data_IF_402584710709
#
_entry.id   IF_402584710709
#
_cell.length_a   1.000
_cell.length_b   1.000
_cell.length_c   1.000
_cell.angle_alpha   90.00
_cell.angle_beta   90.00
_cell.angle_gamma   90.00
#
_symmetry.space_group_name_H-M   'P 1'
#
loop_
_entity.id
_entity.type
_entity.pdbx_description
1 polymer ?
#
# COMPACT_ATOMS: atom_id res chain seq x y z
N UNK A 1 -13.12 22.38 12.81
CA UNK A 1 -12.23 21.76 11.47
C UNK A 1 -10.87 22.48 10.73
N UNK A 2 -10.96 23.70 10.44
CA UNK A 2 -9.92 23.94 9.97
C UNK A 2 -8.43 23.57 10.88
N UNK A 3 -8.48 24.12 12.02
CA UNK A 3 -6.88 23.62 13.03
C UNK A 3 -6.80 22.01 12.73
N UNK A 4 -7.81 21.12 13.05
CA UNK A 4 -7.66 19.73 12.72
C UNK A 4 -7.14 19.64 10.95
N UNK A 5 -7.78 20.27 10.13
CA UNK A 5 -7.14 20.13 8.83
C UNK A 5 -5.83 20.59 8.66
N UNK A 6 -5.42 21.85 9.07
CA UNK A 6 -3.96 22.50 9.10
C UNK A 6 -3.06 21.39 9.54
N UNK A 7 -3.47 20.77 10.73
CA UNK A 7 -2.36 19.58 11.44
C UNK A 7 -2.82 18.09 10.42
N UNK A 8 -3.32 17.76 9.99
CA UNK A 8 -3.21 16.59 9.13
C UNK A 8 -2.82 16.45 7.69
N UNK A 9 -2.86 17.95 7.67
CA UNK A 9 -2.63 18.23 6.00
C UNK A 9 -1.21 17.73 5.14
N UNK A 10 -0.30 18.52 5.85
CA UNK A 10 1.13 18.54 6.18
C UNK A 10 1.50 16.56 6.02
N UNK A 11 1.00 15.78 6.68
CA UNK A 11 0.99 14.31 6.98
C UNK A 11 0.51 13.25 5.58
N UNK A 12 -0.35 13.88 4.14
CA UNK A 12 -0.63 13.68 3.38
C UNK A 12 -0.72 14.49 2.16
N UNK A 13 -0.12 15.62 2.33
CA UNK A 13 0.06 16.38 1.11
C UNK A 13 0.33 15.93 -0.53
N UNK A 14 1.53 14.91 -0.10
CA UNK A 14 2.11 14.02 -1.52
C UNK A 14 0.82 13.84 -2.42
N UNK A 15 0.19 13.04 -1.39
CA UNK A 15 -0.72 12.20 -1.81
C UNK A 15 -2.08 13.04 -2.03
N UNK A 16 -2.47 13.88 -1.34
CA UNK A 16 -3.56 14.88 -1.51
C UNK A 16 -2.70 15.74 -2.79
N UNK A 17 -1.87 16.19 -3.44
CA UNK A 17 -0.91 16.93 -4.77
C UNK A 17 -1.65 15.49 -5.72
N UNK A 18 -1.43 14.48 -5.35
CA UNK A 18 -1.95 13.48 -6.53
C UNK A 18 -3.15 13.05 -7.08
N UNK A 19 -3.97 14.15 -5.68
CA UNK A 19 -5.58 14.09 -6.38
C UNK A 19 -5.71 15.28 -6.85
N UNK A 20 -5.09 16.31 -7.57
CA UNK A 20 -5.08 17.88 -7.39
C UNK A 20 -5.54 18.36 -6.14
N UNK A 21 -5.69 18.16 -4.79
CA UNK A 21 -5.98 18.70 -3.74
C UNK A 21 -4.66 19.36 -2.77
N UNK A 22 -4.83 20.72 -3.44
CA UNK A 22 -3.51 21.63 -3.10
C UNK A 22 -3.86 22.06 -1.57
N UNK A 23 -4.59 22.06 -0.96
CA UNK A 23 -5.01 22.74 0.74
C UNK A 23 -5.57 21.89 1.34
N UNK A 24 -5.62 22.66 2.61
CA UNK A 24 -5.91 21.61 4.22
C UNK A 24 -6.91 21.76 4.13
N UNK A 25 -7.75 22.98 3.18
CA UNK A 25 -9.64 23.64 3.04
C UNK A 25 -10.20 22.53 2.23
N UNK A 26 -9.09 22.12 0.97
CA UNK A 26 -9.98 21.24 -0.47
C UNK A 26 -9.95 20.57 0.28
N UNK A 27 -9.13 19.33 1.18
CA UNK A 27 -8.83 18.24 1.78
C UNK A 27 -10.15 17.82 2.50
N UNK A 28 -10.15 18.74 3.44
CA UNK A 28 -11.10 18.63 4.37
C UNK A 28 -12.62 18.93 3.91
N UNK A 29 -13.06 19.81 3.02
CA UNK A 29 -14.11 19.42 2.38
C UNK A 29 -14.23 18.33 1.59
N UNK A 30 -13.30 18.30 0.55
CA UNK A 30 -13.28 16.76 -0.01
C UNK A 30 -13.47 15.24 0.84
N UNK A 31 -13.01 15.32 2.01
CA UNK A 31 -13.09 14.14 3.15
C UNK A 31 -14.62 14.32 3.80
N UNK A 32 -14.91 15.30 3.64
CA UNK A 32 -16.35 15.26 4.65
C UNK A 32 -17.75 14.76 3.29
N UNK A 33 -17.40 15.70 1.74
CA UNK A 33 -17.85 14.75 0.88
C UNK A 33 -17.89 13.47 0.73
N UNK A 34 -16.87 12.96 0.50
CA UNK A 34 -16.30 11.46 0.71
C UNK A 34 -16.95 10.77 1.16
N UNK A 35 -17.06 11.15 2.44
CA UNK A 35 -17.76 10.58 3.92
C UNK A 35 -18.97 10.57 4.27
N UNK A 36 -19.55 11.57 3.26
CA UNK A 36 -20.97 11.81 3.16
C UNK A 36 -21.70 10.81 2.08
N UNK A 37 -20.79 10.61 1.11
CA UNK A 37 -20.89 9.62 -0.38
C UNK A 37 -20.80 7.80 0.37
N UNK A 38 -20.12 7.91 0.72
CA UNK A 38 -19.94 6.16 1.57
C UNK A 38 -21.03 6.05 2.25
N UNK A 39 -21.39 7.10 3.34
CA UNK A 39 -22.56 6.68 4.40
C UNK A 39 -23.68 6.38 3.08
N UNK A 40 -24.17 7.41 2.21
CA UNK A 40 -25.31 6.68 1.32
C UNK A 40 -25.01 5.32 0.31
N UNK A 41 -24.00 4.49 0.78
CA UNK A 41 -24.01 3.22 0.55
C UNK A 41 -24.18 2.54 1.97
N UNK A 42 -24.57 2.97 2.70
CA UNK A 42 -24.78 2.14 4.19
C UNK A 42 -26.29 1.32 4.27
N UNK A 43 -25.61 0.06 3.84
CA UNK A 43 -26.69 -0.89 3.48
C UNK A 43 -26.28 -2.09 4.62
N UNK A 44 -27.30 -3.36 4.37
CA UNK A 44 -26.78 -4.40 5.53
C UNK A 44 -26.05 -4.44 4.82
N UNK A 45 -25.54 -5.11 3.66
CA UNK A 45 -23.92 -5.51 2.60
C UNK A 45 -23.09 -4.69 3.02
N UNK A 46 -22.29 -4.37 3.54
CA UNK A 46 -20.96 -3.04 3.75
C UNK A 46 -19.50 -3.32 2.93
N UNK A 47 -20.15 -4.57 1.74
CA UNK A 47 -18.99 -4.56 1.15
C UNK A 47 -18.80 -3.65 -0.43
N UNK A 48 -19.44 -3.07 -0.87
CA UNK A 48 -19.11 -1.89 -1.47
C UNK A 48 -18.48 -0.62 -0.61
N UNK A 49 -19.12 -0.09 0.45
CA UNK A 49 -18.34 0.68 1.23
C UNK A 49 -17.04 0.48 1.36
N UNK A 50 -16.88 -0.76 2.34
CA UNK A 50 -15.55 -1.15 2.30
C UNK A 50 -14.66 -0.98 1.90
N UNK A 51 -14.87 -1.84 0.01
CA UNK A 51 -14.15 -1.10 -0.79
C UNK A 51 -13.94 -0.10 -1.31
N UNK A 52 -14.80 1.09 -1.76
CA UNK A 52 -14.47 2.66 -1.49
C UNK A 52 -13.69 3.32 -0.44
N UNK A 53 -14.16 2.83 0.81
CA UNK A 53 -13.43 3.25 1.71
C UNK A 53 -11.68 3.09 1.69
N UNK A 54 -11.79 2.11 1.28
CA UNK A 54 -10.17 1.27 1.06
C UNK A 54 -9.67 1.97 -0.50
N UNK A 55 -10.28 2.47 -1.02
CA UNK A 55 -9.70 3.40 -2.13
C UNK A 55 -9.49 4.80 -1.87
N UNK A 56 -10.26 5.40 -0.87
CA UNK A 56 -10.24 6.74 -0.40
C UNK A 56 -8.78 6.56 0.63
N UNK A 57 -8.71 5.94 1.64
CA UNK A 57 -7.25 5.43 2.20
C UNK A 57 -6.02 5.40 1.29
N UNK A 58 -5.86 4.66 0.18
CA UNK A 58 -5.18 4.44 -0.99
C UNK A 58 -4.67 5.72 -1.38
N UNK A 59 -5.99 7.07 -1.84
CA UNK A 59 -5.64 7.77 -2.33
C UNK A 59 -5.46 9.21 -1.23
N UNK A 60 -4.90 8.77 0.51
CA UNK A 60 -4.51 10.06 1.11
C UNK A 60 -5.34 10.11 2.30
N UNK A 61 -7.09 9.78 2.30
CA UNK A 61 -7.67 10.04 3.12
C UNK A 61 -7.75 8.56 4.19
N UNK A 62 -6.44 8.55 4.55
CA UNK A 62 -6.26 7.52 6.11
C UNK A 62 -6.98 7.50 7.15
N UNK A 63 -8.00 8.29 7.50
CA UNK A 63 -8.59 8.28 8.50
C UNK A 63 -10.40 7.91 8.18
N UNK A 64 -10.57 7.43 6.95
CA UNK A 64 -11.47 7.52 6.29
C UNK A 64 -12.44 6.05 7.33
N UNK A 65 -11.96 4.86 7.39
CA UNK A 65 -12.37 3.99 8.61
C UNK A 65 -12.86 4.26 9.44
N UNK A 66 -11.93 5.31 10.40
CA UNK A 66 -12.25 6.03 11.56
C UNK A 66 -13.78 6.73 11.63
N UNK A 67 -13.42 7.63 10.48
CA UNK A 67 -14.66 8.81 9.80
C UNK A 67 -15.90 7.65 9.88
N UNK A 68 -16.09 6.74 9.23
CA UNK A 68 -17.50 5.93 9.28
C UNK A 68 -17.85 5.42 10.61
N UNK A 69 -16.95 5.07 11.15
CA UNK A 69 -16.97 4.65 12.50
C UNK A 69 -17.53 5.54 13.27
N UNK A 70 -17.17 6.95 13.62
CA UNK A 70 -17.62 7.77 14.04
C UNK A 70 -19.31 8.48 13.29
N UNK A 71 -19.09 7.79 12.39
CA UNK A 71 -20.60 7.86 11.56
C UNK A 71 -21.99 6.81 12.13
N UNK A 72 -21.11 6.11 12.12
CA UNK A 72 -21.93 4.74 12.66
C UNK A 72 -22.81 5.43 14.19
N UNK A 73 -22.13 6.00 14.73
CA UNK A 73 -22.33 6.48 16.13
C UNK A 73 -23.76 7.19 15.96
N UNK A 74 -23.82 8.42 15.17
CA UNK A 74 -24.61 8.78 14.67
C UNK A 74 -26.41 8.20 14.12
N UNK A 75 -25.84 6.92 13.46
CA UNK A 75 -26.81 6.69 12.88
C UNK A 75 -27.46 5.68 13.73
N UNK A 76 -27.05 5.13 14.93
CA UNK A 76 -27.19 4.33 15.95
C UNK A 76 -28.03 5.29 17.26
N UNK A 77 -27.70 6.83 17.33
CA UNK A 77 -28.39 7.24 18.05
C UNK A 77 -29.38 8.30 17.57
N UNK A 78 -29.93 7.83 16.52
CA UNK A 78 -30.74 8.68 15.87
C UNK A 78 -32.41 9.60 16.41
N UNK A 79 -32.61 8.88 17.89
CA UNK A 79 -32.97 9.53 18.69
C UNK A 79 -32.69 10.61 19.61
N UNK A 80 -31.45 10.59 19.35
CA UNK A 80 -30.79 11.82 20.00
C UNK A 80 -30.73 12.82 19.00
N UNK A 81 -30.00 11.77 17.89
CA UNK A 81 -29.27 13.20 16.90
C UNK A 81 -30.47 13.03 15.44
N UNK A 82 -31.40 13.97 15.42
CA UNK A 82 -32.41 13.57 14.47
C UNK A 82 -31.30 14.50 12.88
N UNK A 83 -30.81 15.24 13.09
CA UNK A 83 -29.99 15.57 11.67
C UNK A 83 -28.74 15.91 12.03
N UNK A 84 -27.72 15.99 10.97
CA UNK A 84 -26.78 15.71 11.12
C UNK A 84 -25.74 17.32 11.61
N UNK A 85 -26.75 18.46 11.64
CA UNK A 85 -25.84 19.41 12.59
C UNK A 85 -25.57 19.06 14.13
N UNK A 86 -27.32 18.12 14.34
CA UNK A 86 -26.68 17.79 16.12
C UNK A 86 -25.90 16.76 16.52
N UNK A 87 -25.52 16.33 15.17
CA UNK A 87 -23.78 15.44 15.18
C UNK A 87 -22.67 16.20 15.26
N UNK A 88 -22.68 17.41 14.56
CA UNK A 88 -21.62 18.03 14.31
C UNK A 88 -20.45 18.27 14.87
N UNK A 89 -20.80 18.67 16.42
CA UNK A 89 -19.77 18.90 17.94
C UNK A 89 -19.29 17.66 17.68
N UNK A 90 -19.81 16.47 17.64
CA UNK A 90 -19.34 14.83 17.89
C UNK A 90 -18.13 14.50 16.80
N UNK A 91 -18.87 15.10 15.83
CA UNK A 91 -17.62 14.67 14.61
C UNK A 91 -16.50 15.81 14.52
N UNK A 92 -16.91 17.07 14.77
CA UNK A 92 -15.49 17.87 15.44
C UNK A 92 -14.82 17.55 16.07
N UNK A 93 -14.90 17.01 17.24
CA UNK A 93 -14.28 16.61 18.49
C UNK A 93 -13.44 14.68 18.22
N UNK A 94 -14.21 14.09 17.20
CA UNK A 94 -13.43 13.14 16.39
C UNK A 94 -12.26 13.24 15.67
N UNK A 95 -12.72 14.76 15.11
CA UNK A 95 -11.88 14.80 13.80
C UNK A 95 -10.57 15.82 13.89
N UNK A 96 -10.87 16.26 15.49
CA UNK A 96 -9.65 17.01 16.37
C UNK A 96 -8.61 16.47 16.75
N UNK A 97 -9.29 15.33 17.88
CA UNK A 97 -8.71 13.95 18.64
C UNK A 97 -8.14 13.07 16.94
N UNK A 98 -8.79 12.95 15.99
CA UNK A 98 -7.59 12.48 14.83
C UNK A 98 -6.37 13.10 14.75
N UNK A 99 -6.11 14.36 14.74
CA UNK A 99 -5.33 15.61 14.69
C UNK A 99 -4.68 15.41 15.08
N UNK A 100 -4.88 15.11 16.96
CA UNK A 100 -3.56 15.04 17.95
C UNK A 100 -3.44 13.86 17.82
N UNK A 101 -3.44 12.82 17.19
CA UNK A 101 -3.14 11.07 17.64
C UNK A 101 -2.63 10.81 16.12
N UNK A 102 -2.17 11.61 14.96
CA UNK A 102 -2.18 11.34 13.29
C UNK A 102 -1.16 10.69 13.10
N UNK A 103 -0.14 10.58 14.07
CA UNK A 103 0.85 9.41 14.40
C UNK A 103 0.24 7.80 14.11
N UNK A 104 -0.32 7.88 15.01
CA UNK A 104 -1.74 6.37 15.15
C UNK A 104 -2.17 5.88 13.98
N UNK A 105 -2.70 6.65 13.10
CA UNK A 105 -3.02 6.86 11.80
C UNK A 105 -2.33 6.32 10.69
N UNK A 106 -1.28 7.14 10.81
CA UNK A 106 0.30 6.40 9.73
C UNK A 106 0.67 5.47 10.20
N UNK A 107 1.02 4.91 11.64
CA UNK A 107 1.17 3.85 12.06
C UNK A 107 0.09 2.67 11.68
N UNK A 108 -1.15 2.45 11.49
CA UNK A 108 -2.25 1.62 10.96
C UNK A 108 -2.13 1.05 9.48
N UNK A 109 -2.36 2.63 9.18
CA UNK A 109 -1.63 2.52 7.24
C UNK A 109 -0.79 1.64 7.15
N UNK A 110 0.53 1.78 7.38
CA UNK A 110 1.49 1.43 7.32
C UNK A 110 1.70 -0.25 7.59
N UNK A 111 1.04 -0.93 8.90
CA UNK A 111 0.77 -1.99 9.20
C UNK A 111 0.06 -2.68 8.29
N UNK A 112 -1.41 -1.61 7.68
CA UNK A 112 -2.22 -2.52 6.65
C UNK A 112 -1.48 -2.92 5.36
N UNK A 113 -0.22 -2.11 4.80
CA UNK A 113 0.57 -2.54 3.70
C UNK A 113 1.23 -3.89 3.58
N UNK A 114 0.60 -4.51 2.24
CA UNK A 114 1.80 -5.55 1.89
C UNK A 114 3.06 -5.68 2.30
N UNK A 115 3.75 -6.44 2.44
CA UNK A 115 5.32 -6.79 2.71
C UNK A 115 5.94 -7.80 2.31
N UNK A 116 6.65 -7.73 1.82
CA UNK A 116 7.93 -8.83 2.00
C UNK A 116 8.21 -9.30 2.83
N UNK A 117 7.62 -11.11 3.35
CA UNK A 117 8.38 -11.30 4.56
C UNK A 117 9.61 -12.16 4.42
N UNK A 118 9.87 -13.19 3.39
CA UNK A 118 11.20 -13.29 3.05
C UNK A 118 11.79 -13.60 1.32
N UNK A 119 13.05 -13.82 1.22
CA UNK A 119 13.39 -13.86 -0.03
C UNK A 119 14.63 -15.54 -0.34
N UNK A 120 13.79 -15.93 -1.03
CA UNK A 120 15.25 -17.42 -0.32
C UNK A 120 15.57 -17.58 -2.09
N UNK A 121 16.98 -17.61 -2.64
CA UNK A 121 18.03 -17.50 -1.38
C UNK A 121 17.69 -15.95 -1.29
N UNK A 122 18.59 -16.21 0.45
CA UNK A 122 18.63 -14.41 1.04
C UNK A 122 18.79 -13.16 0.40
N UNK A 123 18.18 -12.23 0.16
CA UNK A 123 19.22 -11.37 -0.28
C UNK A 123 20.56 -10.77 0.35
N UNK A 124 21.50 -10.64 -0.84
CA UNK A 124 22.76 -10.28 -0.89
C UNK A 124 23.53 -11.65 -0.71
N UNK A 125 22.95 -12.85 -0.74
CA UNK A 125 23.55 -14.21 -0.94
C UNK A 125 24.18 -14.39 -1.79
N UNK A 126 25.03 -15.61 -2.12
CA UNK A 126 25.48 -16.08 -3.21
C UNK A 126 24.53 -17.09 -4.46
N UNK A 127 24.13 -16.54 -5.58
CA UNK A 127 23.15 -17.61 -6.66
C UNK A 127 23.77 -18.27 -6.81
N UNK A 128 24.89 -18.58 -7.19
CA UNK A 128 26.03 -19.24 -8.51
C UNK A 128 25.14 -21.11 -7.96
N UNK A 129 24.77 -21.06 -9.70
CA UNK A 129 23.89 -22.33 -10.13
C UNK A 129 22.26 -22.56 -9.65
N UNK A 130 21.64 -21.00 -8.87
CA UNK A 130 20.20 -21.17 -8.57
C UNK A 130 20.11 -21.06 -9.66
N UNK A 131 18.45 -21.86 -9.95
CA UNK A 131 17.42 -21.90 -10.94
C UNK A 131 16.42 -20.77 -10.31
N UNK A 132 16.37 -20.42 -9.37
CA UNK A 132 15.50 -19.54 -8.82
C UNK A 132 15.47 -18.76 -7.59
N UNK A 133 14.72 -17.16 -7.95
CA UNK A 133 14.49 -16.69 -6.35
C UNK A 133 12.74 -16.71 -6.02
N UNK A 134 12.75 -17.27 -4.72
CA UNK A 134 11.13 -17.18 -4.20
C UNK A 134 10.83 -16.05 -3.04
N UNK A 135 10.09 -15.14 -3.70
CA UNK A 135 9.66 -13.89 -2.86
C UNK A 135 8.20 -14.11 -2.00
N UNK A 136 8.47 -14.42 -0.92
CA UNK A 136 7.07 -14.56 -0.33
C UNK A 136 6.46 -12.99 0.56
N UNK A 137 5.35 -13.26 0.41
CA UNK A 137 4.42 -11.90 0.80
C UNK A 137 4.15 -12.25 1.99
N UNK A 138 3.45 -10.98 3.02
CA UNK A 138 2.69 -10.69 3.93
C UNK A 138 1.15 -11.77 4.10
N UNK A 139 0.67 -11.52 2.95
CA UNK A 139 -0.56 -11.35 2.55
C UNK A 139 -0.95 -11.93 0.86
N UNK A 140 -2.02 -12.45 0.92
CA UNK A 140 -2.29 -12.98 -0.98
C UNK A 140 -2.08 -11.60 -1.97
N UNK A 141 -1.64 -11.43 -2.93
CA UNK A 141 -1.24 -10.56 -3.81
C UNK A 141 -2.15 -10.70 -5.27
N UNK A 142 -2.71 -9.36 -5.99
CA UNK A 142 -3.55 -9.65 -7.26
C UNK A 142 -2.62 -11.01 -8.34
N UNK A 143 -1.39 -10.64 -8.18
CA UNK A 143 -0.49 -11.25 -9.40
C UNK A 143 -0.02 -10.33 -10.16
N UNK A 144 1.45 -9.99 -10.46
CA UNK A 144 1.88 -9.04 -11.50
C UNK A 144 3.30 -9.63 -11.74
N UNK A 145 3.56 -8.78 -12.58
CA UNK A 145 4.92 -9.07 -13.63
C UNK A 145 5.98 -7.33 -13.46
N UNK A 146 5.77 -6.62 -12.39
CA UNK A 146 6.24 -5.25 -12.11
C UNK A 146 7.39 -5.26 -11.36
N UNK A 147 8.26 -5.87 -12.26
CA UNK A 147 9.79 -5.97 -12.17
C UNK A 147 10.53 -4.95 -13.16
N UNK A 148 11.37 -4.36 -12.58
CA UNK A 148 12.36 -3.65 -13.71
C UNK A 148 14.02 -3.67 -12.98
N UNK A 149 14.87 -3.04 -13.89
CA UNK A 149 16.18 -2.29 -13.46
C UNK A 149 16.98 -3.09 -12.83
N UNK A 150 17.87 -3.21 -11.69
CA UNK A 150 18.84 -3.21 -10.96
C UNK A 150 18.81 -3.18 -9.48
N UNK A 151 17.93 -2.41 -9.16
CA UNK A 151 17.70 -1.62 -7.57
C UNK A 151 18.77 -1.28 -7.31
N UNK A 152 19.33 -0.60 -8.03
CA UNK A 152 20.87 0.01 -7.68
C UNK A 152 21.20 0.90 -8.83
N UNK A 153 22.21 1.86 -8.59
CA UNK A 153 22.35 3.11 -9.12
C UNK A 153 24.15 2.51 -9.71
N UNK A 154 24.48 1.65 -8.79
CA UNK A 154 25.91 1.47 -9.22
C UNK A 154 25.78 0.39 -10.74
N UNK A 155 26.37 0.90 -11.38
CA UNK A 155 26.94 0.54 -12.50
C UNK A 155 27.23 -0.45 -12.90
N UNK A 156 28.29 -1.43 -11.94
CA UNK A 156 28.81 -2.83 -11.65
C UNK A 156 27.81 -3.72 -11.46
N UNK A 157 26.99 -3.36 -11.05
CA UNK A 157 25.13 -4.20 -10.74
C UNK A 157 25.01 -4.69 -11.93
N UNK A 158 24.20 -6.01 -12.49
CA UNK A 158 23.78 -6.55 -13.61
C UNK A 158 22.32 -6.83 -13.17
N UNK A 159 21.61 -6.73 -14.23
CA UNK A 159 20.47 -7.17 -14.20
C UNK A 159 20.27 -8.29 -14.10
N UNK A 160 19.24 -8.87 -13.18
CA UNK A 160 19.36 -10.42 -12.43
C UNK A 160 18.60 -11.68 -13.88
N UNK A 161 19.31 -12.61 -13.80
CA UNK A 161 19.59 -13.29 -15.31
C UNK A 161 18.68 -14.20 -15.54
N UNK A 162 17.35 -13.38 -15.58
CA UNK A 162 15.46 -14.23 -15.70
C UNK A 162 15.62 -15.18 -17.04
N UNK A 163 14.91 -16.31 -16.80
CA UNK A 163 14.78 -17.23 -18.22
C UNK A 163 14.15 -15.78 -19.55
N UNK A 164 14.06 -16.35 -20.78
CA UNK A 164 14.12 -15.41 -22.10
C UNK A 164 12.28 -15.62 -21.69
N UNK A 165 11.53 -16.63 -21.65
CA UNK A 165 10.09 -16.79 -21.39
C UNK A 165 9.56 -15.86 -20.13
N UNK A 166 9.27 -14.63 -20.68
CA UNK A 166 9.07 -14.10 -19.81
C UNK A 166 7.37 -14.37 -19.28
N UNK A 167 6.38 -15.16 -20.09
CA UNK A 167 5.49 -15.64 -19.20
C UNK A 167 5.36 -16.30 -18.27
N UNK A 168 6.64 -17.60 -18.42
CA UNK A 168 7.15 -18.40 -17.02
C UNK A 168 8.44 -17.76 -16.48
N UNK A 169 8.92 -16.72 -16.92
CA UNK A 169 9.99 -15.78 -15.76
C UNK A 169 9.40 -15.69 -14.42
N UNK A 170 8.13 -15.31 -14.52
CA UNK A 170 7.36 -14.95 -12.89
C UNK A 170 6.66 -16.38 -13.09
N UNK A 171 6.36 -16.87 -12.22
CA UNK A 171 5.10 -18.25 -11.36
C UNK A 171 4.89 -17.51 -10.05
N UNK A 172 3.39 -17.67 -9.96
CA UNK A 172 2.78 -17.21 -8.84
C UNK A 172 2.47 -18.54 -8.34
N UNK A 173 2.36 -18.35 -7.08
CA UNK A 173 2.21 -19.64 -6.06
C UNK A 173 -0.21 -19.93 -5.94
N UNK A 174 -0.33 -20.45 -5.72
CA UNK A 174 -1.85 -20.74 -5.94
C UNK A 174 -2.66 -19.72 -5.32
N UNK A 175 -2.82 -19.79 -3.57
CA UNK A 175 -2.76 -18.28 -2.79
C UNK A 175 -2.10 -17.01 -3.18
N UNK A 176 -1.10 -17.25 -3.91
CA UNK A 176 -0.56 -15.80 -4.17
C UNK A 176 0.04 -15.29 -3.29
N UNK A 177 0.61 -15.70 -2.60
CA UNK A 177 1.28 -15.31 -1.35
C UNK A 177 2.86 -15.57 -1.98
N UNK A 178 3.18 -16.48 -2.74
CA UNK A 178 4.75 -16.18 -3.16
C UNK A 178 4.84 -15.86 -4.96
N UNK A 179 5.70 -15.12 -5.08
CA UNK A 179 6.54 -15.16 -6.63
C UNK A 179 7.62 -15.97 -6.50
N UNK A 180 7.74 -16.86 -7.80
CA UNK A 180 8.80 -17.68 -8.05
C UNK A 180 9.43 -16.90 -9.21
N UNK A 181 10.47 -16.01 -9.27
CA UNK A 181 11.50 -15.47 -10.45
C UNK A 181 12.36 -16.73 -10.93
N UNK A 182 12.23 -17.42 -12.15
CA UNK A 182 12.89 -18.15 -12.87
C UNK A 182 13.98 -17.73 -13.29
N UNK A 183 15.43 -18.17 -13.11
CA UNK A 183 16.97 -17.80 -13.63
C UNK A 183 17.21 -18.94 -14.76
N UNK A 184 17.96 -18.14 -15.30
CA UNK A 184 18.78 -19.10 -16.73
C UNK A 184 20.46 -19.26 -15.67
N UNK A 185 20.59 -20.07 -15.38
CA UNK A 185 22.39 -20.30 -14.44
C UNK A 185 23.22 -20.10 -15.73
N UNK A 186 22.88 -20.12 -17.03
CA UNK A 186 24.06 -19.71 -17.85
C UNK A 186 24.23 -18.63 -18.39
N UNK A 187 23.34 -17.42 -17.89
CA UNK A 187 23.70 -16.61 -18.51
C UNK A 187 24.32 -15.61 -17.45
N UNK A 188 25.00 -16.63 -16.22
CA UNK A 188 25.30 -15.93 -14.81
C UNK A 188 27.23 -16.07 -15.24
N UNK A 189 27.90 -14.53 -15.00
CA UNK A 189 28.68 -14.58 -14.77
C UNK A 189 29.58 -14.65 -13.17
N UNK A 190 30.42 -15.84 -13.53
CA UNK A 190 31.47 -15.27 -11.98
C UNK A 190 31.65 -14.00 -11.73
N UNK A 191 32.53 -14.08 -10.00
CA UNK A 191 32.58 -12.73 -9.40
C UNK A 191 31.22 -11.57 -9.61
N UNK A 192 29.98 -11.50 -10.34
CA UNK A 192 29.28 -10.80 -10.67
C UNK A 192 27.82 -10.69 -9.62
N UNK A 193 27.54 -9.36 -9.29
CA UNK A 193 26.55 -8.68 -8.27
C UNK A 193 25.77 -8.23 -9.54
N UNK A 194 24.51 -9.55 -8.78
CA UNK A 194 23.32 -9.02 -10.06
C UNK A 194 21.59 -8.46 -8.93
N UNK A 195 21.12 -7.61 -9.68
CA UNK A 195 20.49 -7.15 -8.73
C UNK A 195 18.82 -6.84 -9.77
N UNK A 196 17.27 -6.71 -9.03
CA UNK A 196 16.28 -7.06 -9.59
C UNK A 196 15.68 -5.72 -8.56
N UNK A 197 14.48 -4.56 -9.09
CA UNK A 197 13.84 -4.48 -8.60
C UNK A 197 12.01 -4.62 -8.65
N UNK A 198 11.47 -4.72 -7.55
CA UNK A 198 10.11 -4.83 -7.52
C UNK A 198 9.71 -3.21 -7.49
N UNK A 199 8.89 -3.14 -8.36
CA UNK A 199 7.64 -1.50 -8.26
C UNK A 199 6.78 -1.90 -7.55
N UNK A 200 6.59 -1.05 -6.32
CA UNK A 200 5.05 -1.29 -5.32
C UNK A 200 4.16 -1.67 -5.85
N UNK A 201 4.06 -0.31 -6.77
CA UNK A 201 2.88 0.01 -7.11
C UNK A 201 2.30 -1.02 -8.31
N UNK A 202 2.95 -1.70 -8.83
CA UNK A 202 2.95 -2.97 -9.33
C UNK A 202 2.52 -3.99 -8.51
N UNK A 203 2.91 -4.61 -7.07
CA UNK A 203 2.63 -5.66 -6.73
C UNK A 203 1.30 -4.95 -5.30
N UNK A 204 0.27 -5.35 -5.76
CA UNK A 204 -0.93 -5.24 -4.85
C UNK A 204 -1.78 -6.42 -4.31
N UNK A 205 -1.78 -6.04 -2.72
CA UNK A 205 -2.95 -7.25 -2.10
C UNK A 205 -4.39 -7.05 -2.77
N UNK A 206 -5.32 -8.08 -2.10
CA UNK A 206 -6.56 -8.26 -3.07
C UNK A 206 -7.23 -6.60 -2.25
N UNK A 207 -6.80 -6.07 -1.07
CA UNK A 207 -7.50 -4.89 -1.01
C UNK A 207 -6.91 -3.59 -2.02
N UNK A 208 -6.02 -3.90 -2.53
CA UNK A 208 -5.49 -2.96 -3.67
C UNK A 208 -4.46 -2.18 -3.05
N UNK A 209 -3.65 -2.21 -1.92
CA UNK A 209 -2.82 -1.84 -1.32
C UNK A 209 -1.82 -2.56 -1.45
N UNK A 210 -0.99 -1.15 -2.08
CA UNK A 210 0.68 -1.63 -2.73
C UNK A 210 1.65 -2.18 -1.52
N UNK A 211 2.62 -3.08 -2.05
CA UNK A 211 3.63 -3.33 -1.30
C UNK A 211 4.29 -2.31 -0.59
N UNK A 212 4.62 -2.63 0.22
CA UNK A 212 5.34 -1.15 0.67
C UNK A 212 7.02 -1.17 0.34
N UNK A 213 7.32 -0.15 0.55
CA UNK A 213 9.01 0.09 -0.28
C UNK A 213 10.49 -0.42 0.03
N UNK A 214 10.15 -1.08 1.52
CA UNK A 214 10.78 -2.07 2.18
C UNK A 214 11.17 -3.23 1.54
N UNK A 215 11.98 -2.98 1.43
CA UNK A 215 12.95 -4.12 1.02
C UNK A 215 12.63 -4.53 -0.73
N UNK A 216 12.25 -3.46 -1.49
CA UNK A 216 11.93 -4.06 -2.87
C UNK A 216 13.14 -3.56 -4.23
N UNK A 217 14.51 -3.72 -3.59
CA UNK A 217 15.48 -3.85 -4.29
C UNK A 217 16.34 -5.08 -3.94
N UNK A 218 16.58 -6.08 -4.04
CA UNK A 218 16.98 -7.63 -4.45
C UNK A 218 18.18 -7.52 -4.91
N UNK A 219 19.45 -7.39 -4.10
CA UNK A 219 20.59 -7.86 -4.84
C UNK A 219 21.06 -8.66 -4.35
N UNK A 220 21.89 -9.79 -4.98
CA UNK A 220 22.46 -11.06 -4.72
C UNK A 220 24.26 -10.96 -5.41
N UNK A 221 25.07 -12.12 -5.31
CA UNK A 221 26.14 -12.14 -5.72
C UNK A 221 26.31 -13.92 -6.21
N UNK A 222 27.48 -14.10 -7.08
CA UNK A 222 27.97 -14.93 -7.39
C UNK A 222 29.19 -15.21 -7.27
N UNK A 223 29.44 -16.34 -7.20
CA UNK A 223 31.04 -16.74 -6.16
C UNK A 223 32.12 -16.72 -7.24
N UNK A 224 33.55 -16.64 -6.59
CA UNK A 224 34.49 -16.96 -7.89
C UNK A 224 34.35 -18.03 -8.87
#
# INVERSE_FOLDING_TARGET
MRQAADAIYPHVAEQMACNAYGSAEVMIGEWFNNLCTLLSLWEPDTKEMEEQSDNLVRRGFLWMPRSIACMKEFYARRDRYLRIEDFMPQLIAFLDHTAEHFEEVLLEYEKSLPRIVSVFPAVGSDISGCTEIVITFSETMNGSYGFSGTGSDDPNVHPLFLIDDFEKAVVWSPDRRQATLKLDPSKARKNTTYGIQLHTRGFQSARHYSLNDAGKNLLFHTGR
#
